data_IF_587748306625
#
_entry.id   IF_587748306625
#
_cell.length_a   1.000
_cell.length_b   1.000
_cell.length_c   1.000
_cell.angle_alpha   90.00
_cell.angle_beta   90.00
_cell.angle_gamma   90.00
#
_symmetry.space_group_name_H-M   'P 1'
#
loop_
_entity.id
_entity.type
_entity.pdbx_description
1 polymer ?
#
# COMPACT_ATOMS: atom_id res chain seq x y z
N UNK A 1 -16.89 10.93 -44.68
CA UNK A 1 -16.45 10.28 -43.92
C UNK A 1 -15.13 10.47 -43.30
N UNK A 2 -15.47 10.62 -41.82
CA UNK A 2 -14.42 11.26 -40.94
C UNK A 2 -13.43 10.06 -40.40
N UNK A 3 -12.56 10.11 -40.69
CA UNK A 3 -11.41 8.86 -39.56
C UNK A 3 -11.66 9.24 -38.10
N UNK A 4 -12.28 8.31 -37.32
CA UNK A 4 -11.92 8.32 -36.79
C UNK A 4 -10.51 8.27 -35.63
N UNK A 5 -9.90 9.16 -35.10
CA UNK A 5 -8.47 8.87 -34.17
C UNK A 5 -9.18 8.16 -32.77
N UNK A 6 -8.96 6.95 -32.59
CA UNK A 6 -8.87 6.53 -31.20
C UNK A 6 -7.93 6.77 -30.67
N UNK A 7 -7.54 7.89 -29.42
CA UNK A 7 -6.90 8.00 -28.64
C UNK A 7 -6.97 7.24 -27.13
N UNK A 8 -5.75 6.52 -27.65
CA UNK A 8 -4.94 5.24 -26.60
C UNK A 8 -5.07 6.84 -25.38
N UNK A 9 -5.71 6.00 -24.42
CA UNK A 9 -5.27 6.30 -22.64
C UNK A 9 -4.08 6.15 -22.17
N UNK A 10 -3.17 6.51 -22.34
CA UNK A 10 -1.93 6.35 -22.02
C UNK A 10 -2.19 6.90 -20.60
N UNK A 11 -1.94 5.50 -19.98
CA UNK A 11 -1.92 6.07 -18.74
C UNK A 11 -0.74 6.49 -17.87
N UNK A 12 -1.15 8.12 -17.52
CA UNK A 12 0.03 8.74 -17.10
C UNK A 12 0.40 8.09 -15.68
N UNK A 13 1.58 7.20 -15.15
CA UNK A 13 1.75 7.39 -14.39
C UNK A 13 2.86 8.44 -13.30
N UNK A 14 2.87 9.12 -12.68
CA UNK A 14 3.73 10.22 -12.23
C UNK A 14 4.56 9.65 -11.68
N UNK A 15 5.76 8.43 -11.62
CA UNK A 15 6.61 8.63 -10.92
C UNK A 15 7.46 9.71 -10.24
N UNK A 16 7.58 10.43 -8.41
CA UNK A 16 7.99 11.32 -8.12
C UNK A 16 9.64 10.58 -7.90
N UNK A 17 10.71 10.99 -8.49
CA UNK A 17 12.48 9.78 -7.56
C UNK A 17 12.21 11.38 -6.27
N UNK A 18 12.62 10.55 -5.31
CA UNK A 18 12.92 12.06 -4.13
C UNK A 18 14.59 12.05 -4.23
N UNK A 19 15.28 10.80 -4.70
CA UNK A 19 16.58 11.14 -3.96
C UNK A 19 17.00 10.06 -5.50
N UNK A 20 17.89 10.26 -6.19
CA UNK A 20 19.14 9.89 -7.34
C UNK A 20 20.34 9.34 -6.44
N UNK A 21 20.49 7.91 -6.43
CA UNK A 21 21.28 7.52 -5.40
C UNK A 21 21.32 6.11 -5.65
N UNK A 22 22.95 5.78 -5.23
CA UNK A 22 23.33 4.33 -4.99
C UNK A 22 23.72 3.91 -3.73
N UNK A 23 24.17 2.78 -3.30
CA UNK A 23 24.74 1.92 -2.32
C UNK A 23 25.78 1.02 -2.53
N UNK A 24 26.83 1.57 -1.82
CA UNK A 24 28.17 0.74 -2.18
C UNK A 24 28.68 0.85 -0.98
N UNK A 25 29.61 -0.51 -1.10
CA UNK A 25 30.43 -0.60 0.30
C UNK A 25 31.70 -0.08 0.00
N UNK A 26 32.21 1.27 1.03
CA UNK A 26 33.35 1.71 1.18
C UNK A 26 34.15 1.70 2.71
N UNK A 27 35.28 1.81 2.43
CA UNK A 27 35.90 2.36 3.78
C UNK A 27 35.74 3.51 4.21
N UNK A 28 35.94 4.00 5.26
CA UNK A 28 35.56 5.50 5.63
C UNK A 28 36.82 6.62 5.43
N UNK A 29 37.78 5.90 4.17
CA UNK A 29 38.48 7.06 3.63
C UNK A 29 37.86 7.27 2.27
N UNK A 30 37.52 5.95 1.77
CA UNK A 30 36.81 6.24 0.41
C UNK A 30 35.17 6.90 0.40
N UNK A 31 34.82 6.41 1.45
CA UNK A 31 33.32 7.54 1.49
C UNK A 31 33.71 8.64 1.84
N UNK A 32 34.66 9.34 2.40
CA UNK A 32 34.94 10.31 2.75
C UNK A 32 35.38 10.87 1.18
N UNK A 33 36.41 10.58 0.65
CA UNK A 33 36.36 10.83 -0.80
C UNK A 33 35.13 10.75 -1.88
N UNK A 34 34.52 10.04 -2.04
CA UNK A 34 33.42 9.89 -2.22
C UNK A 34 32.34 11.07 -2.17
N UNK A 35 32.60 11.94 -0.97
CA UNK A 35 31.84 13.11 -0.44
C UNK A 35 32.41 13.92 -1.04
N UNK A 36 33.43 14.32 -1.94
CA UNK A 36 33.83 15.33 -2.50
C UNK A 36 33.65 15.18 -3.79
N UNK A 37 33.26 13.83 -4.45
CA UNK A 37 32.95 13.84 -5.83
C UNK A 37 32.11 14.62 -6.42
N UNK A 38 32.17 15.46 -7.86
CA UNK A 38 31.52 15.93 -8.70
C UNK A 38 29.76 15.33 -9.05
N UNK A 39 29.30 15.85 -8.73
CA UNK A 39 27.43 14.93 -8.35
C UNK A 39 26.97 14.67 -7.52
N UNK A 40 27.78 14.25 -6.40
CA UNK A 40 27.62 13.68 -5.35
C UNK A 40 27.57 14.73 -3.85
N UNK A 41 25.69 14.79 -3.88
CA UNK A 41 25.21 15.73 -3.01
C UNK A 41 25.60 15.22 -1.30
N UNK A 42 25.16 14.28 -1.16
CA UNK A 42 25.42 13.62 0.26
C UNK A 42 25.83 11.99 -0.06
N UNK A 43 26.49 11.54 1.11
CA UNK A 43 26.92 9.97 1.45
C UNK A 43 26.69 10.19 3.06
N UNK A 44 26.12 8.94 2.95
CA UNK A 44 25.09 8.61 4.43
C UNK A 44 25.43 7.49 4.62
N UNK A 45 26.55 7.17 5.71
CA UNK A 45 26.33 5.56 6.37
C UNK A 45 24.98 4.65 6.93
N UNK A 46 24.75 3.50 6.10
CA UNK A 46 23.78 2.45 6.14
C UNK A 46 23.93 2.27 7.67
N UNK A 47 22.57 2.15 8.17
CA UNK A 47 22.28 1.97 9.24
C UNK A 47 21.27 1.06 9.37
N UNK A 48 21.32 -0.01 10.70
CA UNK A 48 20.60 -0.65 10.87
C UNK A 48 19.15 -0.44 12.02
N UNK A 49 18.31 -0.35 11.29
CA UNK A 49 16.71 -0.28 12.01
C UNK A 49 16.55 -1.38 12.93
N UNK A 50 15.73 -1.19 13.95
CA UNK A 50 14.64 -1.97 14.53
C UNK A 50 13.63 -1.83 14.73
N UNK A 51 13.10 -2.39 14.40
CA UNK A 51 11.14 -2.47 14.69
C UNK A 51 10.81 -1.75 16.15
N UNK A 52 9.72 -1.28 15.69
CA UNK A 52 9.42 -0.94 16.71
C UNK A 52 7.58 0.01 16.69
N UNK A 53 6.93 -0.76 18.02
CA UNK A 53 5.49 -0.46 17.97
C UNK A 53 5.04 -0.32 19.74
N UNK A 54 4.06 0.81 19.70
CA UNK A 54 3.38 1.00 20.56
C UNK A 54 1.90 0.55 20.19
N UNK A 55 1.09 0.02 21.67
CA UNK A 55 -0.34 -0.40 21.13
C UNK A 55 -1.19 0.47 20.39
N UNK A 56 -1.63 -0.44 19.32
CA UNK A 56 -3.08 -0.57 18.86
C UNK A 56 -4.01 0.86 18.36
N UNK A 57 -4.77 1.03 17.08
CA UNK A 57 -5.85 2.09 16.78
C UNK A 57 -7.24 2.35 17.63
N UNK A 58 -7.02 1.91 18.49
CA UNK A 58 -8.58 2.05 19.78
C UNK A 58 -8.30 3.32 20.04
N UNK A 59 -7.79 3.97 19.84
CA UNK A 59 -7.35 5.67 20.08
C UNK A 59 -8.21 6.62 19.27
N UNK A 60 -8.23 6.16 18.06
CA UNK A 60 -8.12 7.56 17.17
C UNK A 60 -9.65 7.96 16.57
N UNK A 61 -10.44 7.18 17.96
CA UNK A 61 -11.93 7.85 17.31
C UNK A 61 -12.80 7.44 16.38
N UNK A 62 -12.32 6.38 15.28
CA UNK A 62 -12.61 5.81 14.16
C UNK A 62 -13.81 5.10 14.59
N UNK A 63 -15.31 5.97 13.82
CA UNK A 63 -16.27 5.25 14.18
C UNK A 63 -16.93 4.56 12.70
N UNK A 64 -17.67 4.02 12.61
CA UNK A 64 -18.33 3.01 11.32
C UNK A 64 -19.48 3.48 10.88
N UNK A 65 -19.96 4.68 11.57
CA UNK A 65 -21.45 5.04 11.36
C UNK A 65 -20.97 6.77 11.42
N UNK A 66 -20.01 7.19 11.64
CA UNK A 66 -19.43 8.81 11.71
C UNK A 66 -18.33 9.19 11.53
N UNK A 67 -17.81 9.74 10.65
CA UNK A 67 -16.36 10.16 10.33
C UNK A 67 -15.66 9.68 8.86
N UNK A 68 -14.59 9.82 9.23
CA UNK A 68 -13.30 9.42 7.92
C UNK A 68 -13.39 8.69 7.34
N UNK A 69 -13.93 7.60 7.99
CA UNK A 69 -14.15 6.19 7.11
C UNK A 69 -15.51 6.25 5.91
N UNK A 70 -16.43 6.43 6.22
CA UNK A 70 -17.58 6.96 5.15
C UNK A 70 -17.58 7.56 4.22
N UNK A 71 -16.03 9.09 4.42
CA UNK A 71 -16.25 9.97 3.65
C UNK A 71 -15.15 9.53 2.70
N UNK A 72 -13.97 8.27 3.33
CA UNK A 72 -12.42 7.74 2.33
C UNK A 72 -12.79 6.73 1.62
N UNK A 73 -14.39 6.46 1.00
CA UNK A 73 -14.89 5.67 1.05
C UNK A 73 -14.13 4.13 1.58
N UNK A 74 -13.84 4.33 2.80
CA UNK A 74 -13.24 3.63 3.64
C UNK A 74 -11.54 3.01 3.48
N UNK A 75 -10.74 3.59 2.69
CA UNK A 75 -9.63 3.24 2.23
C UNK A 75 -9.86 2.92 0.54
N UNK A 76 -11.15 2.46 0.08
CA UNK A 76 -10.91 1.88 -1.36
C UNK A 76 -9.95 2.39 -2.08
N UNK A 77 -9.53 1.31 -2.92
CA UNK A 77 -8.26 2.00 -4.36
C UNK A 77 -6.99 2.18 -3.97
N UNK A 78 -6.69 2.61 -2.44
CA UNK A 78 -5.34 3.31 -1.59
C UNK A 78 -4.71 1.62 -1.19
N UNK A 79 -3.27 2.15 -1.55
CA UNK A 79 -2.72 0.60 -1.23
C UNK A 79 -1.39 1.23 0.03
N UNK A 80 -1.40 0.28 0.82
CA UNK A 80 -0.81 1.00 2.01
C UNK A 80 0.57 0.00 1.71
N UNK A 81 1.76 0.41 1.40
CA UNK A 81 3.23 -0.23 1.56
C UNK A 81 3.59 -0.47 2.77
N UNK A 82 4.14 -1.45 3.75
CA UNK A 82 4.82 -1.61 4.72
C UNK A 82 6.43 -2.37 4.25
N UNK A 83 7.13 -2.03 5.11
CA UNK A 83 8.44 -2.18 4.95
C UNK A 83 8.68 -2.46 6.69
N UNK A 84 8.62 -3.92 7.05
CA UNK A 84 8.80 -4.98 8.10
C UNK A 84 9.34 -6.10 7.64
N UNK A 85 9.43 -6.81 9.13
CA UNK A 85 10.00 -8.30 9.11
C UNK A 85 8.91 -9.45 8.14
N UNK A 86 8.14 -9.04 7.68
CA UNK A 86 7.36 -9.75 6.77
C UNK A 86 5.85 -10.09 6.41
N UNK A 87 5.26 -10.92 6.41
CA UNK A 87 3.24 -11.31 6.64
C UNK A 87 3.60 -12.53 7.53
N UNK A 88 2.00 -12.82 7.59
CA UNK A 88 1.65 -14.13 7.60
C UNK A 88 0.42 -14.32 6.95
N UNK A 89 0.57 -14.45 6.01
CA UNK A 89 -1.02 -14.12 4.96
C UNK A 89 -2.49 -15.29 5.19
N UNK A 90 -2.19 -16.27 6.12
CA UNK A 90 -3.19 -17.37 6.37
C UNK A 90 -4.08 -16.50 7.60
N UNK A 91 -3.64 -15.23 8.07
CA UNK A 91 -4.45 -14.59 9.20
C UNK A 91 -5.39 -14.17 8.42
N UNK A 92 -6.65 -14.43 9.78
CA UNK A 92 -7.90 -13.94 9.15
C UNK A 92 -8.11 -12.40 8.89
N UNK A 93 -7.57 -11.74 9.43
CA UNK A 93 -6.93 -10.30 9.10
C UNK A 93 -6.57 -9.68 7.58
N UNK A 94 -6.00 -10.74 6.72
CA UNK A 94 -6.02 -10.89 5.45
C UNK A 94 -6.55 -11.40 4.54
N UNK A 95 -7.74 -11.50 4.99
CA UNK A 95 -9.11 -12.48 4.04
C UNK A 95 -9.60 -11.26 3.11
N UNK A 96 -9.88 -11.46 1.67
CA UNK A 96 -10.28 -11.01 0.86
C UNK A 96 -11.64 -11.15 0.66
N UNK A 97 -12.45 -11.29 1.76
CA UNK A 97 -13.73 -11.82 1.52
C UNK A 97 -15.06 -10.23 1.27
N UNK A 98 -15.56 -9.91 0.53
CA UNK A 98 -16.14 -8.76 0.34
C UNK A 98 -15.32 -7.83 -1.23
N UNK A 99 -13.89 -8.18 -1.43
CA UNK A 99 -13.51 -7.08 -1.65
C UNK A 99 -13.21 -6.96 -3.23
N UNK A 100 -13.43 -6.05 -3.76
CA UNK A 100 -13.54 -6.20 -5.29
C UNK A 100 -12.31 -6.46 -6.16
N UNK A 101 -11.65 -6.31 -7.38
CA UNK A 101 -10.57 -6.70 -7.96
C UNK A 101 -9.44 -5.60 -7.51
N UNK A 102 -8.20 -6.06 -7.73
CA UNK A 102 -7.27 -5.07 -7.76
C UNK A 102 -7.07 -4.31 -8.32
N UNK A 103 -6.94 -2.78 -8.50
CA UNK A 103 -7.10 -1.85 -9.48
C UNK A 103 -6.25 -2.30 -10.50
N UNK A 104 -6.17 -2.41 -11.69
CA UNK A 104 -5.62 -2.39 -12.82
C UNK A 104 -4.49 -1.81 -12.82
N UNK A 105 -4.02 -0.24 -12.29
CA UNK A 105 -2.80 0.02 -12.08
C UNK A 105 -2.01 -0.16 -11.26
N UNK A 106 -2.19 -0.85 -10.61
CA UNK A 106 -1.41 -1.92 -9.65
C UNK A 106 -0.12 -2.28 -10.32
N UNK A 107 1.39 -2.15 -10.16
CA UNK A 107 2.44 -2.76 -10.51
C UNK A 107 2.94 -4.21 -10.05
N UNK A 108 2.75 -3.86 -8.34
CA UNK A 108 3.42 -4.37 -7.86
C UNK A 108 3.21 -6.10 -8.01
N UNK A 109 3.87 -6.96 -7.36
CA UNK A 109 4.22 -8.47 -7.47
C UNK A 109 3.92 -8.82 -6.25
N UNK A 110 3.23 -10.41 -6.34
CA UNK A 110 3.65 -11.23 -5.16
C UNK A 110 4.90 -11.86 -5.67
N UNK A 111 5.83 -12.50 -4.82
CA UNK A 111 7.20 -13.17 -5.31
C UNK A 111 7.23 -14.28 -4.76
N UNK A 112 8.00 -15.46 -5.10
CA UNK A 112 7.76 -16.55 -4.83
C UNK A 112 9.11 -17.08 -4.33
N UNK A 113 8.97 -17.55 -3.00
CA UNK A 113 9.87 -17.87 -2.12
C UNK A 113 10.15 -19.33 -0.83
N UNK A 114 10.43 -19.82 -0.74
CA UNK A 114 10.92 -21.30 -0.34
C UNK A 114 9.83 -21.77 0.47
N UNK A 115 9.29 -20.80 1.36
CA UNK A 115 8.05 -20.83 2.16
C UNK A 115 7.08 -19.66 2.20
N UNK A 116 6.87 -18.71 0.88
CA UNK A 116 6.11 -18.65 0.42
C UNK A 116 5.81 -18.46 -0.59
N UNK A 117 4.60 -18.99 -1.06
CA UNK A 117 4.12 -18.73 -2.68
C UNK A 117 3.62 -17.83 -3.04
N UNK A 118 3.85 -16.76 -4.48
CA UNK A 118 3.07 -15.98 -4.82
C UNK A 118 1.32 -15.88 -5.03
N UNK A 119 0.95 -17.07 -4.87
CA UNK A 119 -0.85 -17.39 -4.67
C UNK A 119 -0.96 -17.13 -3.21
N UNK A 120 -0.17 -17.15 -2.36
CA UNK A 120 -0.49 -16.52 -1.44
C UNK A 120 -1.52 -15.02 -1.05
N UNK A 121 -1.00 -14.30 -2.09
CA UNK A 121 -1.65 -13.09 -2.67
C UNK A 121 -3.26 -13.14 -3.14
N UNK A 122 -3.60 -12.13 -2.35
CA UNK A 122 -5.21 -12.33 -2.65
C UNK A 122 -5.83 -10.84 -3.10
N UNK A 123 -7.08 -10.26 -2.58
CA UNK A 123 -7.65 -8.93 -3.35
C UNK A 123 -7.51 -7.97 -2.19
N UNK A 124 -6.66 -8.62 -1.11
CA UNK A 124 -6.63 -7.71 0.32
C UNK A 124 -4.89 -7.90 0.57
N UNK A 125 -4.28 -8.57 0.28
CA UNK A 125 -2.53 -8.77 0.02
C UNK A 125 -2.66 -8.72 -1.04
N UNK A 126 -2.12 -7.54 -2.03
CA UNK A 126 -2.18 -7.24 -3.18
C UNK A 126 -0.36 -7.30 -3.82
N UNK A 127 0.39 -7.64 -2.94
CA UNK A 127 2.25 -7.70 -3.42
C UNK A 127 2.72 -8.17 -1.96
N UNK A 128 3.50 -9.00 -2.11
CA UNK A 128 4.86 -9.03 -1.27
C UNK A 128 6.16 -9.42 -1.93
N UNK A 129 7.46 -8.92 -1.32
CA UNK A 129 8.62 -9.24 -1.18
C UNK A 129 9.33 -8.96 -0.09
N UNK A 130 10.56 -9.72 -0.46
CA UNK A 130 11.93 -9.10 0.47
C UNK A 130 12.71 -8.84 -0.27
N UNK A 131 13.36 -8.50 0.78
CA UNK A 131 15.17 -7.21 0.33
C UNK A 131 16.05 -7.78 0.84
N UNK A 132 17.09 -8.61 0.14
CA UNK A 132 18.27 -8.89 0.92
C UNK A 132 19.51 -8.41 1.11
N UNK A 133 19.51 -6.80 1.42
CA UNK A 133 20.36 -6.11 1.15
C UNK A 133 21.20 -5.86 2.67
N UNK A 134 20.75 -6.10 3.81
CA UNK A 134 21.43 -6.17 4.83
C UNK A 134 22.36 -7.76 4.70
N UNK A 135 22.07 -8.80 4.71
CA UNK A 135 22.92 -10.05 5.08
C UNK A 135 23.99 -9.64 3.98
N UNK A 136 23.87 -9.34 2.18
CA UNK A 136 25.27 -9.16 1.99
C UNK A 136 26.35 -8.02 2.21
N UNK A 137 25.59 -7.30 2.93
CA UNK A 137 26.43 -5.91 3.20
C UNK A 137 27.15 -6.56 4.78
N UNK A 138 26.88 -7.36 5.57
CA UNK A 138 27.45 -7.56 6.94
C UNK A 138 28.27 -9.22 6.74
N UNK A 139 28.37 -9.77 5.99
CA UNK A 139 29.21 -10.87 5.65
C UNK A 139 28.02 -12.12 6.36
N UNK A 140 27.64 -11.81 7.26
CA UNK A 140 26.38 -13.23 7.86
C UNK A 140 25.69 -13.39 6.78
N UNK A 141 26.25 -14.46 5.89
CA UNK A 141 25.00 -15.82 5.25
C UNK A 141 24.43 -16.56 6.59
N UNK A 142 23.36 -16.15 7.08
CA UNK A 142 22.38 -16.76 7.33
C UNK A 142 21.60 -17.62 6.21
N UNK A 143 22.07 -18.95 5.81
CA UNK A 143 21.50 -19.56 4.57
C UNK A 143 20.24 -19.41 4.46
N UNK A 144 19.49 -19.08 4.51
CA UNK A 144 18.19 -18.15 4.09
C UNK A 144 17.82 -17.51 2.79
N UNK A 145 16.97 -18.07 2.25
CA UNK A 145 16.69 -17.14 1.15
C UNK A 145 15.47 -16.44 1.40
N UNK A 146 15.66 -14.87 0.62
CA UNK A 146 14.99 -14.08 1.73
C UNK A 146 13.54 -14.23 1.21
N UNK A 147 12.65 -14.16 2.16
CA UNK A 147 11.13 -14.54 2.16
C UNK A 147 9.91 -13.32 2.88
N UNK A 148 9.10 -13.20 1.81
CA UNK A 148 7.79 -12.24 2.91
C UNK A 148 7.34 -13.11 3.62
N UNK A 149 7.34 -14.61 3.84
CA UNK A 149 6.70 -14.80 5.13
C UNK A 149 7.57 -14.13 6.49
N UNK A 150 6.18 -13.78 7.43
CA UNK A 150 7.10 -13.36 8.48
C UNK A 150 7.38 -14.55 9.43
N UNK A 151 8.49 -14.34 10.04
CA UNK A 151 8.72 -15.03 11.15
C UNK A 151 8.88 -14.67 12.75
N UNK A 152 8.54 -13.19 13.05
CA UNK A 152 8.62 -12.91 14.26
C UNK A 152 7.00 -12.62 14.74
N UNK A 153 6.38 -11.96 13.70
CA UNK A 153 5.06 -12.21 14.31
C UNK A 153 4.53 -9.88 14.07
N UNK A 154 5.76 -8.97 14.13
CA UNK A 154 6.02 -7.97 14.25
C UNK A 154 5.14 -7.25 13.00
N UNK A 155 5.91 -8.02 11.45
CA UNK A 155 4.99 -7.36 10.37
C UNK A 155 3.66 -7.75 10.22
N UNK A 156 3.23 -8.69 10.83
CA UNK A 156 1.67 -9.44 10.76
C UNK A 156 0.87 -8.57 11.79
N UNK A 157 1.56 -8.33 12.63
CA UNK A 157 0.64 -7.38 13.99
C UNK A 157 0.81 -6.00 13.13
N UNK A 158 1.69 -4.72 12.68
CA UNK A 158 1.24 -4.06 12.00
C UNK A 158 0.60 -4.25 10.82
N UNK A 159 0.73 -4.84 10.04
CA UNK A 159 -0.30 -4.92 8.75
C UNK A 159 -1.55 -4.81 9.12
N UNK A 160 -1.98 -5.95 10.59
CA UNK A 160 -3.29 -5.96 10.84
C UNK A 160 -3.89 -4.78 11.61
N UNK A 161 -2.81 -4.18 11.74
CA UNK A 161 -3.29 -2.74 12.90
C UNK A 161 -3.66 -1.80 11.40
N UNK A 162 -2.46 -1.83 10.56
CA UNK A 162 -2.78 -0.60 9.19
C UNK A 162 -3.93 -0.93 8.63
N UNK A 163 -4.59 -2.46 8.31
CA UNK A 163 -5.04 -2.27 6.96
C UNK A 163 -5.82 -3.85 7.34
N UNK A 164 -5.77 -4.39 8.51
CA UNK A 164 -6.59 -5.30 8.80
C UNK A 164 -8.12 -5.63 8.34
N UNK A 165 -8.53 -6.70 7.61
CA UNK A 165 -9.96 -7.49 7.82
C UNK A 165 -10.40 -7.14 9.33
N UNK A 166 -11.66 -7.21 9.73
CA UNK A 166 -12.51 -7.55 10.82
C UNK A 166 -12.62 -9.12 11.13
N UNK A 167 -11.65 -8.93 12.07
CA UNK A 167 -11.87 -10.40 12.66
C UNK A 167 -12.90 -10.34 14.29
N UNK A 168 -14.05 -11.13 14.69
CA UNK A 168 -14.80 -11.18 15.01
C UNK A 168 -14.22 -12.27 16.67
N UNK A 169 -14.55 -11.75 17.43
CA UNK A 169 -13.77 -12.84 19.10
C UNK A 169 -12.25 -12.80 19.03
N UNK A 170 -11.77 -11.80 18.39
CA UNK A 170 -10.24 -11.95 18.33
C UNK A 170 -9.89 -11.54 19.68
N UNK A 171 -8.98 -12.36 20.41
CA UNK A 171 -8.43 -12.40 21.82
C UNK A 171 -7.32 -12.84 21.91
N UNK A 172 -6.53 -12.37 22.54
CA UNK A 172 -5.52 -12.99 23.11
C UNK A 172 -5.59 -14.30 24.31
N UNK A 173 -5.49 -15.49 23.84
CA UNK A 173 -6.53 -15.95 25.32
C UNK A 173 -7.45 -15.96 25.35
N UNK A 174 -7.79 -15.67 27.06
CA UNK A 174 -9.28 -15.27 26.96
C UNK A 174 -9.36 -13.38 27.33
N UNK A 175 -8.39 -13.57 27.27
CA UNK A 175 -8.36 -11.47 27.90
C UNK A 175 -8.26 -10.53 25.67
N UNK A 176 -9.06 -9.68 26.60
CA UNK A 176 -9.51 -8.70 25.24
C UNK A 176 -10.19 -9.27 23.68
N UNK A 177 -11.01 -9.80 23.98
CA UNK A 177 -11.90 -10.66 23.59
C UNK A 177 -13.05 -9.07 22.34
N UNK A 178 -12.90 -8.70 21.51
CA UNK A 178 -13.37 -7.83 21.10
C UNK A 178 -13.14 -8.33 19.03
N UNK A 179 -13.71 -7.35 18.59
CA UNK A 179 -13.86 -7.65 16.92
C UNK A 179 -12.43 -6.54 16.66
N UNK A 180 -11.49 -7.63 16.37
CA UNK A 180 -10.22 -6.33 15.52
C UNK A 180 -10.32 -5.75 14.02
N UNK A 181 -9.79 -4.73 14.08
CA UNK A 181 -9.94 -4.15 12.52
C UNK A 181 -8.69 -3.14 12.40
N UNK A 182 -8.14 -3.21 11.27
CA UNK A 182 -7.78 -2.10 10.87
C UNK A 182 -8.00 -0.63 10.32
N UNK A 183 -7.07 0.05 10.48
CA UNK A 183 -7.71 1.45 10.25
C UNK A 183 -7.88 1.86 8.87
N UNK A 184 -7.96 0.96 7.97
CA UNK A 184 -8.84 1.16 6.56
C UNK A 184 -9.60 0.03 5.95
N UNK A 185 -10.90 0.12 5.69
CA UNK A 185 -11.79 -0.96 5.21
C UNK A 185 -12.04 -0.88 3.27
N UNK A 186 -11.97 -1.57 2.76
CA UNK A 186 -12.75 -1.52 1.79
C UNK A 186 -14.94 -2.19 1.90
N UNK A 187 -15.62 -1.03 0.94
CA UNK A 187 -17.13 -1.11 0.81
C UNK A 187 -17.03 -2.80 0.42
N UNK A 188 -18.24 -3.65 1.22
CA UNK A 188 -18.62 -4.67 0.24
C UNK A 188 -18.84 -4.41 -0.70
N UNK A 189 -18.45 -4.89 -2.32
CA UNK A 189 -19.41 -4.88 -3.22
C UNK A 189 -20.92 -4.79 -3.40
N UNK A 190 -21.30 -3.85 -3.47
CA UNK A 190 -22.50 -4.01 -4.07
C UNK A 190 -23.43 -3.88 -5.56
N UNK A 191 -23.87 -4.58 -6.01
CA UNK A 191 -23.80 -4.37 -7.43
C UNK A 191 -24.71 -3.14 -7.74
N UNK A 192 -23.97 -3.04 -9.17
CA UNK A 192 -24.48 -1.46 -9.32
C UNK A 192 -26.00 -1.36 -10.00
N UNK A 193 -26.69 -0.84 -9.41
CA UNK A 193 -28.04 -0.29 -9.58
C UNK A 193 -27.57 1.17 -10.31
N UNK A 194 -27.70 0.96 -12.00
CA UNK A 194 -27.85 1.85 -12.31
C UNK A 194 -29.16 2.76 -12.11
N UNK A 195 -29.68 3.80 -11.62
CA UNK A 195 -30.76 4.39 -11.51
C UNK A 195 -30.43 5.45 -12.69
N UNK A 196 -30.69 5.25 -13.43
CA UNK A 196 -31.06 6.59 -14.66
C UNK A 196 -31.94 7.86 -14.33
N UNK A 197 -31.06 8.43 -13.90
CA UNK A 197 -32.07 9.83 -14.10
C UNK A 197 -31.93 10.70 -15.44
N UNK A 198 -32.97 10.91 -15.95
CA UNK A 198 -33.35 11.56 -17.27
C UNK A 198 -33.59 12.98 -16.49
N UNK A 199 -33.07 13.68 -16.82
CA UNK A 199 -32.39 15.58 -16.38
C UNK A 199 -33.09 15.82 -17.94
N UNK A 200 -34.37 15.83 -17.86
CA UNK A 200 -34.72 16.81 -19.02
C UNK A 200 -34.32 18.24 -18.78
N UNK A 201 -33.29 18.23 -19.17
CA UNK A 201 -32.56 20.15 -19.49
C UNK A 201 -33.41 20.83 -20.14
N UNK A 202 -34.39 22.20 -19.36
CA UNK A 202 -35.34 22.81 -20.01
C UNK A 202 -34.25 24.45 -19.81
N UNK A 203 -34.24 24.44 -21.01
CA UNK A 203 -33.86 25.76 -21.94
C UNK A 203 -34.45 26.80 -21.05
N UNK A 204 -33.65 27.88 -20.51
CA UNK A 204 -34.00 29.43 -20.18
C UNK A 204 -32.57 29.81 -21.15
N UNK A 205 -33.48 30.30 -22.29
CA UNK A 205 -32.86 31.42 -23.48
C UNK A 205 -32.35 32.58 -22.12
N UNK A 206 -31.75 33.65 -22.35
CA UNK A 206 -31.39 34.91 -22.03
C UNK A 206 -30.37 35.55 -23.24
N UNK A 207 -30.99 35.98 -24.28
CA UNK A 207 -30.28 36.86 -25.38
C UNK A 207 -29.32 38.28 -24.17
N UNK A 208 -27.93 38.02 -24.71
CA UNK A 208 -27.42 39.27 -24.52
C UNK A 208 -26.16 39.80 -25.82
N UNK A 209 -26.81 40.42 -26.18
CA UNK A 209 -26.29 40.93 -27.89
C UNK A 209 -25.04 41.71 -27.42
N UNK A 210 -23.91 41.58 -27.81
CA UNK A 210 -22.74 42.31 -27.74
C UNK A 210 -22.75 43.32 -29.52
N UNK A 211 -22.13 44.27 -28.79
CA UNK A 211 -22.28 45.30 -30.16
C UNK A 211 -20.40 46.14 -29.72
N UNK A 212 -19.90 46.03 -30.94
CA UNK A 212 -18.24 46.24 -30.68
C UNK A 212 -18.27 47.85 -31.22
N UNK A 213 -17.45 48.94 -30.25
CA UNK A 213 -16.72 49.93 -30.36
C UNK A 213 -14.98 49.63 -29.97
#
# INVERSE_FOLDING_TARGET
>A
MVPTTQREAESCTRTIIVMHGFAVRLTGDEARRMSSFPGVTRVHEDRKFYLQMTRSPGFMGLDPHHGAWNETDFGDGVIIGLIDGGIWPESASFSDHGLGPVRSTWRGKCVDAADFNATLCNRKLVGARAFDVSQSASGMSYGTVPSPRDKDGHGTHVASTAAGAAVPDAGMFMFSRVERRGAWRPRRGSPCTTHAASRTARQRTSSRRWTPR
#
